data_IF_010927889068
#
_entry.id   IF_010927889068
#
_cell.length_a   1.000
_cell.length_b   1.000
_cell.length_c   1.000
_cell.angle_alpha   90.00
_cell.angle_beta   90.00
_cell.angle_gamma   90.00
#
_symmetry.space_group_name_H-M   'P 1'
#
loop_
_entity.id
_entity.type
_entity.pdbx_description
1 polymer ?
#
# COMPACT_ATOMS: atom_id res chain seq x y z
N UNK A 1 5.64 -5.86 -11.45
CA UNK A 1 5.82 -4.31 -11.32
C UNK A 1 5.65 -3.67 -12.70
N UNK A 2 4.17 -2.59 -12.15
CA UNK A 2 3.71 -2.25 -13.26
C UNK A 2 4.20 -1.21 -13.80
N UNK A 3 4.27 -0.75 -14.98
CA UNK A 3 4.55 0.83 -15.46
C UNK A 3 3.40 1.98 -15.49
N UNK A 4 2.75 3.06 -14.63
CA UNK A 4 2.13 3.76 -14.57
C UNK A 4 2.83 5.30 -14.96
N UNK A 5 2.04 5.31 -16.21
CA UNK A 5 2.13 7.05 -16.86
C UNK A 5 1.99 7.95 -15.81
N UNK A 6 2.82 9.06 -15.50
CA UNK A 6 2.54 10.38 -14.69
C UNK A 6 2.61 11.28 -15.79
N UNK A 7 3.03 11.51 -16.66
CA UNK A 7 2.95 13.16 -16.66
C UNK A 7 4.32 13.00 -18.21
N UNK A 8 4.19 13.81 -19.25
CA UNK A 8 5.83 14.28 -20.44
C UNK A 8 6.92 15.14 -19.15
N UNK A 9 8.04 14.66 -19.56
CA UNK A 9 9.07 14.89 -19.02
C UNK A 9 9.28 16.69 -19.04
N UNK A 10 8.62 17.46 -20.06
CA UNK A 10 8.54 18.40 -20.00
C UNK A 10 7.44 19.53 -19.29
N UNK A 11 6.80 18.96 -18.55
CA UNK A 11 5.61 19.18 -18.00
C UNK A 11 5.97 19.18 -16.30
N UNK A 12 7.51 19.14 -15.78
CA UNK A 12 8.60 18.87 -14.53
C UNK A 12 9.31 20.19 -14.94
N UNK A 13 9.33 21.52 -14.07
CA UNK A 13 10.49 22.27 -14.48
C UNK A 13 12.03 22.04 -14.38
N UNK A 14 12.80 22.60 -14.84
CA UNK A 14 14.35 21.99 -14.45
C UNK A 14 15.18 22.18 -13.20
N UNK A 15 15.32 21.45 -12.86
CA UNK A 15 15.50 21.65 -11.00
C UNK A 15 14.39 21.82 -10.48
N UNK A 16 13.24 21.99 -10.67
CA UNK A 16 11.85 21.59 -9.96
C UNK A 16 11.10 20.70 -9.61
N UNK A 17 10.05 20.78 -9.11
CA UNK A 17 8.94 19.26 -9.24
C UNK A 17 7.52 19.95 -9.28
N UNK A 18 6.87 18.98 -9.32
CA UNK A 18 6.06 19.01 -9.72
C UNK A 18 4.45 17.33 -8.93
N UNK A 19 3.73 17.87 -8.25
CA UNK A 19 2.92 16.75 -7.90
C UNK A 19 1.88 16.32 -9.03
N UNK A 20 1.40 15.00 -9.04
CA UNK A 20 0.34 13.97 -10.18
C UNK A 20 -0.82 13.13 -9.94
N UNK A 21 -1.59 13.52 -9.89
CA UNK A 21 -2.97 12.72 -9.06
C UNK A 21 -2.65 11.21 -10.52
N UNK A 22 -2.38 10.47 -9.83
CA UNK A 22 -2.71 9.18 -10.48
C UNK A 22 -4.42 8.40 -10.41
N UNK A 23 -4.61 7.70 -11.56
CA UNK A 23 -6.40 7.66 -11.92
C UNK A 23 -6.30 6.54 -10.36
N UNK A 24 -5.52 5.80 -9.62
CA UNK A 24 -6.00 5.18 -8.35
C UNK A 24 -5.80 6.08 -7.17
N UNK A 25 -5.86 7.94 -7.38
CA UNK A 25 -5.81 8.41 -6.13
C UNK A 25 -4.12 8.49 -5.51
N UNK A 26 -3.48 7.90 -5.49
CA UNK A 26 -2.20 8.03 -5.30
C UNK A 26 -1.45 9.42 -6.39
N UNK A 27 -0.82 10.21 -4.83
CA UNK A 27 -0.45 11.72 -5.08
C UNK A 27 1.28 11.39 -5.43
N UNK A 28 1.78 11.33 -6.79
CA UNK A 28 3.38 10.96 -6.64
C UNK A 28 3.83 12.37 -7.57
N UNK A 29 4.89 13.08 -6.45
CA UNK A 29 5.64 14.25 -6.81
C UNK A 29 7.03 13.72 -7.78
N UNK A 30 7.05 14.07 -8.75
CA UNK A 30 8.17 14.11 -9.80
C UNK A 30 8.94 15.34 -9.39
N UNK A 31 10.34 15.32 -9.13
CA UNK A 31 11.69 16.05 -8.91
C UNK A 31 12.34 15.92 -10.11
N UNK A 32 12.81 16.94 -10.85
CA UNK A 32 14.13 16.85 -11.75
C UNK A 32 15.31 17.66 -11.42
N UNK A 33 15.96 16.20 -10.55
CA UNK A 33 17.50 16.81 -10.40
C UNK A 33 18.64 16.77 -11.30
N UNK A 34 19.05 17.64 -12.19
CA UNK A 34 20.07 17.68 -13.24
C UNK A 34 19.42 16.86 -14.37
N UNK A 35 19.85 16.02 -14.78
CA UNK A 35 19.47 15.09 -16.12
C UNK A 35 18.55 13.76 -15.26
N UNK A 36 18.68 13.41 -13.89
CA UNK A 36 17.35 12.65 -13.39
C UNK A 36 16.32 13.06 -13.05
N UNK A 37 15.12 11.99 -13.31
CA UNK A 37 14.30 12.26 -12.44
C UNK A 37 13.69 11.18 -11.36
N UNK A 38 13.07 11.92 -10.29
CA UNK A 38 13.15 10.95 -8.54
C UNK A 38 11.37 11.32 -8.54
N UNK A 39 10.98 9.93 -8.10
CA UNK A 39 9.05 9.74 -7.48
C UNK A 39 8.68 9.89 -6.13
N UNK A 40 8.65 10.22 -5.80
CA UNK A 40 7.87 10.00 -4.44
C UNK A 40 6.33 10.37 -4.46
N UNK A 41 6.02 9.57 -3.10
CA UNK A 41 4.85 9.72 -2.69
C UNK A 41 4.10 11.52 -2.22
N UNK A 42 3.28 12.52 -2.69
CA UNK A 42 3.53 13.60 -3.28
C UNK A 42 2.86 14.57 -1.81
N UNK A 43 2.29 13.67 -0.99
CA UNK A 43 2.09 13.80 0.40
C UNK A 43 3.51 13.93 1.40
N UNK A 44 3.13 14.72 1.98
CA UNK A 44 4.74 14.72 3.38
C UNK A 44 4.25 13.85 4.00
N UNK A 45 5.09 13.06 4.43
CA UNK A 45 4.99 11.76 5.70
C UNK A 45 4.32 12.47 7.37
N UNK A 46 4.85 13.45 7.42
CA UNK A 46 4.21 14.28 8.50
C UNK A 46 2.63 14.39 8.95
N UNK A 47 2.06 15.05 7.89
CA UNK A 47 0.81 15.96 8.44
C UNK A 47 -0.07 15.89 6.79
N UNK A 48 -0.04 14.95 5.88
CA UNK A 48 -1.03 15.55 4.72
C UNK A 48 -0.86 16.34 3.83
N UNK A 49 0.37 17.06 3.64
CA UNK A 49 0.29 18.23 2.97
C UNK A 49 1.37 17.92 1.66
N UNK A 50 0.72 18.79 0.71
CA UNK A 50 1.55 18.22 -0.76
C UNK A 50 2.42 19.09 -1.15
N UNK A 51 3.79 17.96 -1.19
CA UNK A 51 4.84 18.60 -0.91
C UNK A 51 5.95 19.80 -2.09
N UNK A 52 5.01 19.50 -3.25
CA UNK A 52 5.23 20.36 -4.84
C UNK A 52 4.86 21.88 -4.32
N UNK A 53 4.24 22.36 -2.98
CA UNK A 53 4.13 23.98 -2.49
C UNK A 53 5.19 24.28 -1.85
N UNK A 54 6.28 23.00 -1.25
CA UNK A 54 7.65 23.08 -0.90
C UNK A 54 8.65 24.30 -1.60
N UNK A 55 9.78 23.94 -0.75
CA UNK A 55 10.77 24.58 -1.65
C UNK A 55 11.75 23.41 -1.95
N UNK A 56 12.67 23.34 -3.31
CA UNK A 56 13.63 22.82 -4.15
C UNK A 56 14.43 23.65 -4.34
N UNK A 57 15.55 22.85 -4.45
CA UNK A 57 16.95 23.50 -4.48
C UNK A 57 17.79 22.74 -5.81
N UNK A 58 16.88 21.84 -6.23
CA UNK A 58 17.99 20.97 -7.18
C UNK A 58 18.46 19.44 -6.36
N UNK A 59 18.54 19.54 -5.13
CA UNK A 59 19.00 18.67 -4.14
C UNK A 59 17.96 18.02 -3.12
N UNK A 60 17.52 19.18 -2.36
CA UNK A 60 16.67 19.27 -1.32
C UNK A 60 15.34 19.90 -0.90
N UNK A 61 14.44 18.96 -1.15
CA UNK A 61 12.92 19.12 -0.73
C UNK A 61 13.06 19.49 0.68
N UNK A 62 12.15 20.56 0.75
CA UNK A 62 11.82 21.59 2.38
C UNK A 62 10.29 21.36 2.17
N UNK A 63 9.22 20.60 3.16
CA UNK A 63 8.23 20.73 3.16
C UNK A 63 7.73 22.86 3.86
N UNK A 64 6.62 23.04 3.27
CA UNK A 64 6.80 24.36 3.83
C UNK A 64 5.96 25.12 5.05
N UNK A 65 5.11 23.76 5.04
CA UNK A 65 4.66 24.00 6.75
C UNK A 65 5.26 23.54 7.93
N UNK A 66 6.11 22.49 8.03
CA UNK A 66 6.71 21.85 9.44
C UNK A 66 8.59 21.79 8.90
N UNK A 67 8.93 22.06 8.00
CA UNK A 67 11.03 22.37 7.75
C UNK A 67 11.04 20.97 7.27
N UNK A 68 10.46 19.83 7.29
CA UNK A 68 10.90 18.38 6.97
C UNK A 68 11.56 18.66 5.47
N UNK A 69 12.98 17.73 5.74
CA UNK A 69 14.06 18.28 4.55
C UNK A 69 13.95 16.57 4.26
N UNK A 70 14.50 16.66 2.85
CA UNK A 70 14.57 14.82 2.26
C UNK A 70 15.81 15.81 0.89
N UNK A 71 16.61 14.64 1.17
CA UNK A 71 17.68 14.13 0.07
C UNK A 71 17.06 13.93 -1.19
N UNK A 72 16.89 14.61 -2.42
CA UNK A 72 15.60 14.27 -3.35
C UNK A 72 16.11 12.76 -4.01
N UNK A 73 17.41 12.43 -3.85
CA UNK A 73 18.46 11.56 -4.61
C UNK A 73 18.35 9.95 -3.89
N UNK A 74 18.09 9.75 -2.99
CA UNK A 74 17.52 8.76 -1.69
C UNK A 74 16.30 8.54 -1.01
N UNK A 75 15.60 10.31 -0.99
CA UNK A 75 14.60 10.02 0.08
C UNK A 75 14.83 9.91 0.85
N UNK A 76 16.07 10.12 1.60
CA UNK A 76 16.26 9.76 3.36
C UNK A 76 16.03 11.34 3.20
N UNK A 77 15.55 11.22 4.69
CA UNK A 77 15.20 12.30 5.90
C UNK A 77 16.27 12.69 6.21
N UNK A 78 16.41 14.30 6.50
CA UNK A 78 17.46 15.23 6.26
C UNK A 78 17.04 16.11 7.91
N UNK A 79 17.89 16.56 8.93
CA UNK A 79 18.30 17.09 9.75
C UNK A 79 16.58 16.81 10.44
N UNK A 80 15.74 17.64 10.75
CA UNK A 80 14.67 17.49 11.69
C UNK A 80 13.47 16.25 11.11
N UNK A 81 13.78 15.92 9.95
CA UNK A 81 13.03 14.91 9.56
C UNK A 81 12.61 13.30 10.03
N UNK A 82 11.75 13.09 10.54
CA UNK A 82 12.03 11.44 11.40
C UNK A 82 11.41 10.28 10.06
N UNK A 83 11.18 10.57 9.14
CA UNK A 83 10.58 9.84 8.44
C UNK A 83 11.09 9.55 7.08
N UNK A 84 11.41 8.60 6.63
CA UNK A 84 12.10 9.17 4.71
C UNK A 84 10.69 9.08 3.91
N UNK A 85 10.71 9.44 2.58
CA UNK A 85 10.02 9.79 1.53
C UNK A 85 9.58 8.01 0.96
N UNK A 86 8.61 7.96 0.78
CA UNK A 86 7.94 6.73 0.16
C UNK A 86 8.68 6.88 -1.50
N UNK A 87 9.59 6.10 -2.07
CA UNK A 87 10.21 6.26 -2.86
C UNK A 87 9.07 5.04 -4.41
N UNK A 88 9.45 5.99 -5.96
CA UNK A 88 8.90 4.69 -6.46
C UNK A 88 10.22 4.78 -7.72
N UNK A 89 10.10 4.05 -7.93
CA UNK A 89 11.22 4.10 -9.61
C UNK A 89 10.84 4.14 -10.55
N UNK A 90 11.88 5.13 -11.26
CA UNK A 90 11.16 5.91 -12.65
C UNK A 90 11.75 5.17 -13.69
N UNK A 91 10.81 5.40 -14.72
CA UNK A 91 11.53 5.17 -15.92
C UNK A 91 11.07 6.27 -17.10
N UNK A 92 11.49 7.00 -17.87
CA UNK A 92 11.30 7.61 -18.96
C UNK A 92 11.70 7.10 -20.16
N UNK A 93 10.89 7.27 -21.08
CA UNK A 93 10.72 6.80 -22.58
C UNK A 93 9.66 7.39 -23.36
N UNK A 94 10.64 7.73 -24.53
CA UNK A 94 10.05 8.99 -25.73
C UNK A 94 9.61 10.23 -24.99
N UNK A 95 10.31 11.07 -23.74
CA UNK A 95 9.87 11.93 -23.23
C UNK A 95 8.74 12.05 -22.10
N UNK A 96 8.15 10.70 -21.84
CA UNK A 96 6.58 10.33 -21.17
C UNK A 96 7.86 9.89 -19.78
N UNK A 97 7.34 10.28 -18.72
CA UNK A 97 7.88 9.65 -17.08
C UNK A 97 6.76 8.98 -16.94
N UNK A 98 7.44 7.42 -16.38
CA UNK A 98 6.62 6.42 -15.54
C UNK A 98 7.08 6.44 -14.49
N UNK A 99 6.41 5.57 -13.46
CA UNK A 99 6.81 5.67 -12.39
C UNK A 99 6.45 3.78 -11.98
N UNK A 100 7.29 2.83 -11.96
CA UNK A 100 7.50 1.54 -11.55
C UNK A 100 6.61 1.06 -10.59
N UNK A 101 5.00 1.08 -10.15
CA UNK A 101 4.61 0.78 -8.70
C UNK A 101 4.73 -0.81 -8.54
N UNK A 102 5.03 -1.12 -7.80
CA UNK A 102 5.63 -2.61 -7.29
C UNK A 102 3.62 -2.69 -6.69
N UNK A 103 3.27 -3.61 -6.74
CA UNK A 103 1.74 -3.79 -6.46
C UNK A 103 1.56 -4.22 -5.13
N UNK A 104 0.51 -3.48 -4.34
CA UNK A 104 0.66 -3.85 -2.51
C UNK A 104 0.77 -5.51 -2.62
N UNK A 105 0.14 -5.93 -3.44
CA UNK A 105 0.78 -8.03 -3.52
C UNK A 105 2.52 -8.07 -3.21
N UNK A 106 3.26 -7.24 -4.00
CA UNK A 106 4.34 -7.65 -3.90
C UNK A 106 5.09 -7.08 -2.84
N UNK A 107 4.26 -5.80 -1.83
CA UNK A 107 4.94 -5.93 -0.59
C UNK A 107 4.49 -6.17 0.30
N UNK A 108 3.37 -7.18 0.57
CA UNK A 108 2.14 -7.64 1.29
C UNK A 108 2.93 -8.39 2.22
N UNK A 109 3.17 -8.24 3.69
CA UNK A 109 4.00 -9.28 4.38
C UNK A 109 3.49 -10.53 4.52
N UNK A 110 2.01 -10.81 3.86
CA UNK A 110 2.11 -12.41 3.90
C UNK A 110 3.04 -13.59 2.39
N UNK A 111 3.06 -12.28 1.37
CA UNK A 111 3.57 -12.69 0.47
C UNK A 111 4.81 -12.63 0.06
N UNK A 112 5.25 -11.30 0.74
CA UNK A 112 6.91 -10.97 0.29
C UNK A 112 8.15 -12.00 -0.01
N UNK A 113 7.82 -13.10 0.68
CA UNK A 113 8.97 -14.25 0.24
C UNK A 113 8.81 -15.34 -0.48
N UNK A 114 7.52 -14.93 -1.39
CA UNK A 114 7.37 -15.87 -2.48
C UNK A 114 8.49 -16.05 -3.44
N UNK A 115 8.54 -17.04 -4.38
CA UNK A 115 9.11 -17.43 -5.84
C UNK A 115 8.62 -16.33 -6.96
N UNK A 116 9.23 -15.71 -7.54
CA UNK A 116 9.09 -14.35 -8.44
C UNK A 116 8.05 -15.14 -9.31
N UNK A 117 7.90 -16.41 -9.89
CA UNK A 117 7.10 -17.35 -10.53
C UNK A 117 5.73 -17.58 -9.64
N UNK A 118 5.60 -17.46 -8.45
CA UNK A 118 4.53 -17.74 -7.93
C UNK A 118 3.71 -15.94 -7.88
N UNK A 119 4.71 -15.37 -7.42
CA UNK A 119 4.37 -14.43 -7.40
C UNK A 119 3.49 -13.15 -8.50
N UNK A 120 4.30 -13.68 -9.70
CA UNK A 120 3.55 -13.85 -11.40
C UNK A 120 2.33 -14.11 -11.66
N UNK A 121 1.67 -15.30 -10.89
CA UNK A 121 0.68 -16.30 -10.99
C UNK A 121 -0.39 -15.63 -9.77
N UNK A 122 -0.18 -14.96 -8.66
CA UNK A 122 -0.93 -14.18 -7.72
C UNK A 122 -1.31 -13.15 -8.44
N UNK A 123 -0.52 -12.30 -9.39
CA UNK A 123 -0.74 -11.01 -9.75
C UNK A 123 -1.52 -10.95 -10.88
N UNK A 124 -1.39 -12.34 -11.68
CA UNK A 124 -2.95 -12.47 -12.86
C UNK A 124 -4.25 -12.28 -12.26
N UNK A 125 -4.38 -12.89 -11.09
CA UNK A 125 -5.29 -13.14 -10.24
C UNK A 125 -5.68 -12.52 -9.28
N UNK A 126 -5.12 -11.18 -9.18
CA UNK A 126 -5.17 -9.78 -8.14
C UNK A 126 -5.61 -9.33 -8.82
N UNK A 127 -6.78 -8.64 -8.16
CA UNK A 127 -7.67 -7.14 -8.98
C UNK A 127 -7.78 -5.80 -7.70
N UNK A 128 -7.05 -4.62 -8.31
CA UNK A 128 -7.56 -3.59 -7.67
C UNK A 128 -8.78 -3.32 -7.80
N UNK A 129 -9.59 -2.73 -6.30
CA UNK A 129 -11.12 -2.07 -6.43
C UNK A 129 -10.34 -0.76 -5.56
N UNK A 130 -11.72 -0.25 -5.89
CA UNK A 130 -11.59 1.67 -5.40
C UNK A 130 -13.14 1.50 -4.57
N UNK A 131 -13.03 2.16 -3.55
CA UNK A 131 -13.79 2.13 -1.92
C UNK A 131 -13.89 3.54 -1.48
N UNK A 132 -15.04 3.93 -1.68
CA UNK A 132 -15.42 5.12 -1.49
C UNK A 132 -15.50 5.40 0.73
N UNK A 133 -14.76 6.39 1.20
CA UNK A 133 -14.90 6.20 2.61
C UNK A 133 -16.53 6.09 3.55
N UNK A 134 -16.45 5.52 4.07
CA UNK A 134 -17.65 4.75 4.73
C UNK A 134 -18.51 3.40 4.48
N UNK A 135 -17.99 3.01 2.96
CA UNK A 135 -17.84 1.78 2.66
C UNK A 135 -17.50 -0.10 3.26
N UNK A 136 -18.84 -0.15 3.33
CA UNK A 136 -18.41 -2.45 4.15
C UNK A 136 -17.53 -2.96 2.85
N UNK A 137 -16.57 -3.47 3.21
CA UNK A 137 -15.78 -4.02 2.24
C UNK A 137 -16.26 -5.78 2.49
N UNK A 138 -16.96 -5.82 3.76
CA UNK A 138 -17.44 -7.57 4.12
C UNK A 138 -17.87 -7.08 6.11
N UNK A 139 -19.06 -7.55 5.90
CA UNK A 139 -19.72 -7.45 7.54
C UNK A 139 -19.37 -9.07 7.91
N UNK A 140 -19.93 -8.85 9.58
CA UNK A 140 -19.93 -10.42 9.90
C UNK A 140 -21.14 -10.89 9.47
N UNK A 141 -20.86 -12.59 9.29
CA UNK A 141 -21.26 -13.38 8.89
C UNK A 141 -21.09 -13.74 7.16
N UNK A 142 -20.54 -12.52 6.62
CA UNK A 142 -20.40 -12.53 5.30
C UNK A 142 -19.24 -13.82 4.95
N UNK A 143 -19.60 -14.51 3.72
CA UNK A 143 -18.66 -15.65 3.50
C UNK A 143 -17.06 -14.98 2.96
N UNK A 144 -16.13 -15.84 3.60
CA UNK A 144 -14.42 -16.03 3.56
C UNK A 144 -14.19 -16.73 2.29
N UNK A 145 -14.32 -15.46 0.52
CA UNK A 145 -13.97 -16.39 -0.49
C UNK A 145 -12.47 -15.13 -0.04
N UNK A 146 -12.35 -14.18 -0.13
CA UNK A 146 -11.52 -13.41 -1.11
C UNK A 146 -10.38 -12.87 0.37
N UNK A 147 -9.00 -12.83 0.15
CA UNK A 147 -8.27 -11.87 0.78
C UNK A 147 -7.61 -10.70 0.18
N UNK A 148 -7.30 -9.60 0.89
CA UNK A 148 -7.28 -8.21 0.70
C UNK A 148 -6.30 -7.62 1.46
N UNK A 149 -5.55 -6.57 0.21
CA UNK A 149 -4.83 -6.09 0.41
C UNK A 149 -4.53 -4.51 0.60
N UNK A 150 -4.58 -4.08 1.62
CA UNK A 150 -4.12 -2.23 1.52
C UNK A 150 -3.40 -1.79 1.05
N UNK A 151 -3.76 -0.90 -0.35
CA UNK A 151 -2.87 -0.42 -1.63
C UNK A 151 -2.51 0.87 -1.02
N UNK A 152 -3.45 1.76 -0.51
CA UNK A 152 -3.83 2.96 -0.15
C UNK A 152 -5.51 3.37 0.65
N UNK A 153 -5.10 4.20 1.52
CA UNK A 153 -6.07 4.50 2.31
C UNK A 153 -6.40 4.39 3.76
N UNK A 154 -7.68 4.12 4.58
CA UNK A 154 -7.48 3.18 5.84
C UNK A 154 -8.62 2.49 6.22
N UNK A 155 -8.50 1.36 7.00
CA UNK A 155 -9.66 0.28 7.11
C UNK A 155 -9.93 0.06 8.50
N UNK A 156 -10.80 0.32 8.91
CA UNK A 156 -11.08 -0.03 9.98
C UNK A 156 -11.81 -1.38 10.43
N UNK A 157 -11.78 -1.94 11.50
CA UNK A 157 -12.61 -3.63 11.65
C UNK A 157 -13.47 -3.28 13.18
N UNK A 158 -14.20 -3.81 13.33
CA UNK A 158 -15.65 -3.17 13.81
C UNK A 158 -15.68 -5.06 13.90
N UNK A 159 -15.31 -5.28 15.94
CA UNK A 159 -15.41 -6.56 16.26
C UNK A 159 -16.85 -6.62 17.04
N UNK A 160 -17.61 -7.41 16.92
CA UNK A 160 -19.05 -7.45 17.55
C UNK A 160 -19.59 -8.90 17.54
N UNK A 161 -21.18 -8.77 18.25
CA UNK A 161 -22.33 -9.68 18.31
C UNK A 161 -23.03 -8.87 18.60
N UNK A 162 -24.42 -9.22 17.15
CA UNK A 162 -25.59 -8.03 17.50
C UNK A 162 -25.42 -6.70 16.68
N UNK A 163 -26.12 -5.88 17.07
CA UNK A 163 -26.08 -4.45 17.35
C UNK A 163 -24.96 -3.53 17.76
N UNK A 164 -23.92 -4.45 18.50
CA UNK A 164 -23.05 -4.23 19.31
C UNK A 164 -21.64 -4.16 18.79
N UNK A 165 -21.30 -3.30 17.82
CA UNK A 165 -20.02 -3.18 17.37
C UNK A 165 -18.88 -2.58 17.91
N UNK A 166 -17.89 -2.97 18.81
CA UNK A 166 -16.58 -2.13 19.00
C UNK A 166 -15.56 -1.91 18.25
N UNK A 167 -14.48 -0.92 18.19
CA UNK A 167 -13.43 -0.84 17.53
C UNK A 167 -12.66 -1.90 17.97
N UNK A 168 -12.37 -2.76 16.74
CA UNK A 168 -11.36 -3.66 17.26
C UNK A 168 -9.83 -3.20 18.18
N UNK A 169 -9.68 -1.58 17.62
CA UNK A 169 -8.50 -1.65 18.21
C UNK A 169 -7.48 -1.19 17.99
N UNK A 170 -7.26 -1.19 16.34
CA UNK A 170 -6.19 -1.56 15.45
C UNK A 170 -6.69 -1.25 13.63
N UNK A 171 -6.32 0.34 13.33
CA UNK A 171 -6.19 0.58 12.31
C UNK A 171 -5.13 -0.22 11.21
N UNK A 172 -5.48 -0.96 9.81
CA UNK A 172 -5.23 -1.16 8.95
C UNK A 172 -4.24 0.01 8.21
N UNK A 173 -2.57 -0.64 7.75
CA UNK A 173 -1.96 0.11 7.17
C UNK A 173 -1.58 0.13 5.73
N UNK A 174 -1.16 0.93 4.60
CA UNK A 174 -0.87 0.01 3.47
C UNK A 174 0.28 -0.87 3.57
N UNK A 175 -0.47 -2.21 2.63
CA UNK A 175 1.05 -3.36 2.37
C UNK A 175 0.24 -4.54 3.81
N UNK A 176 -0.48 -4.45 4.32
CA UNK A 176 -1.35 -4.91 5.74
C UNK A 176 -2.08 -6.16 4.65
N UNK A 177 -2.38 -6.96 4.85
CA UNK A 177 -3.12 -8.10 4.69
C UNK A 177 -4.08 -8.70 5.36
N UNK A 178 -5.22 -8.28 4.42
CA UNK A 178 -6.42 -8.77 5.97
C UNK A 178 -7.75 -9.82 4.55
N UNK A 179 -8.46 -10.70 5.50
CA UNK A 179 -9.75 -11.01 4.82
C UNK A 179 -8.95 -12.98 5.22
N UNK A 180 -7.78 -12.79 5.47
CA UNK A 180 -6.80 -13.91 5.86
C UNK A 180 -7.30 -15.22 5.74
N UNK A 181 -8.82 -15.15 6.45
CA UNK A 181 -9.45 -16.19 7.17
C UNK A 181 -10.07 -16.86 5.59
N UNK A 182 -10.15 -16.67 4.49
CA UNK A 182 -10.29 -17.09 3.20
C UNK A 182 -9.16 -17.66 2.91
N UNK A 183 -7.65 -18.22 3.71
CA UNK A 183 -6.83 -19.16 3.57
C UNK A 183 -6.85 -19.98 4.50
N UNK A 184 -7.86 -20.20 5.24
CA UNK A 184 -8.21 -21.04 6.47
C UNK A 184 -9.07 -22.39 6.49
N UNK A 185 -8.91 -23.97 6.60
CA UNK A 185 -9.89 -24.70 6.57
C UNK A 185 -10.92 -24.19 7.86
N UNK A 186 -12.16 -24.44 7.37
CA UNK A 186 -13.16 -23.79 8.67
C UNK A 186 -13.49 -23.03 9.18
N UNK A 187 -13.49 -21.86 8.56
CA UNK A 187 -13.97 -20.63 8.98
C UNK A 187 -14.79 -19.92 7.72
N UNK A 188 -15.86 -20.79 7.75
CA UNK A 188 -16.80 -19.99 6.21
C UNK A 188 -17.25 -18.83 6.44
N UNK A 189 -17.23 -18.07 7.40
CA UNK A 189 -17.88 -16.84 7.75
C UNK A 189 -16.86 -15.91 8.52
N UNK A 190 -16.89 -14.76 8.13
CA UNK A 190 -16.43 -13.38 8.39
C UNK A 190 -16.64 -12.80 10.23
N UNK A 191 -15.69 -13.13 11.10
CA UNK A 191 -15.77 -12.92 12.46
C UNK A 191 -16.07 -11.66 13.02
N UNK A 192 -15.73 -10.36 11.94
CA UNK A 192 -15.86 -8.77 12.28
C UNK A 192 -16.08 -8.34 11.05
N UNK A 193 -16.36 -7.19 10.92
CA UNK A 193 -16.70 -6.12 9.98
C UNK A 193 -15.71 -5.30 9.61
N UNK A 194 -15.20 -5.11 8.49
CA UNK A 194 -14.47 -4.18 7.53
C UNK A 194 -14.77 -3.52 7.08
N UNK A 195 -14.63 -2.02 7.04
CA UNK A 195 -15.43 -0.54 6.77
C UNK A 195 -14.05 0.57 6.40
N UNK A 196 -14.03 1.27 4.86
CA UNK A 196 -13.20 1.71 4.72
C UNK A 196 -13.03 3.35 5.57
N UNK A 197 -12.17 3.78 6.19
CA UNK A 197 -12.49 5.41 6.98
C UNK A 197 -12.45 6.84 5.79
N UNK A 198 -11.55 6.07 5.08
CA UNK A 198 -11.15 7.39 3.86
C UNK A 198 -11.65 6.57 3.07
N UNK A 199 -11.24 7.16 1.20
CA UNK A 199 -11.30 7.09 0.26
C UNK A 199 -9.89 5.47 0.16
N UNK A 200 -10.10 4.35 -0.27
CA UNK A 200 -9.22 3.73 0.03
C UNK A 200 -9.33 2.45 -1.21
N UNK A 201 -7.59 2.23 -1.84
CA UNK A 201 -7.56 1.33 -2.88
C UNK A 201 -6.95 0.00 -2.15
N UNK A 202 -7.68 -0.80 -2.78
CA UNK A 202 -7.13 -2.59 -2.47
C UNK A 202 -6.99 -3.39 -3.87
N UNK A 203 -6.23 -4.45 -3.09
CA UNK A 203 -5.74 -5.46 -4.10
C UNK A 203 -6.85 -6.60 -3.03
N UNK A 204 -7.40 -7.67 -4.25
CA UNK A 204 -8.60 -8.08 -3.75
C UNK A 204 -8.15 -9.51 -4.71
N UNK A 205 -8.24 -11.00 -3.73
CA UNK A 205 -7.55 -11.73 -4.33
C UNK A 205 -8.43 -13.06 -3.78
N UNK A 206 -8.93 -13.91 -4.80
CA UNK A 206 -9.91 -15.32 -4.44
C UNK A 206 -9.01 -16.51 -3.62
N UNK A 207 -9.29 -16.69 -2.52
CA UNK A 207 -8.46 -17.85 -1.58
C UNK A 207 -8.05 -19.13 -2.02
N UNK A 208 -9.35 -19.34 -2.58
CA UNK A 208 -9.35 -20.76 -3.45
C UNK A 208 -8.28 -20.31 -4.43
N UNK A 209 -7.95 -19.76 -5.38
CA UNK A 209 -7.50 -19.76 -5.97
C UNK A 209 -6.00 -19.40 -5.67
N UNK A 210 -5.83 -18.71 -4.94
CA UNK A 210 -4.32 -18.55 -3.88
C UNK A 210 -4.39 -20.16 -3.18
N UNK A 211 -4.69 -20.72 -2.99
CA UNK A 211 -4.25 -21.97 -2.22
C UNK A 211 -4.23 -23.27 -3.42
N UNK A 212 -4.79 -23.14 -4.49
CA UNK A 212 -4.39 -23.85 -5.86
C UNK A 212 -2.89 -23.46 -6.03
N UNK A 213 -2.47 -22.23 -6.12
CA UNK A 213 -1.25 -21.73 -6.47
C UNK A 213 -0.16 -22.28 -6.16
N UNK A 214 -0.55 -21.97 -4.70
CA UNK A 214 0.13 -21.80 -3.29
C UNK A 214 0.76 -23.42 -3.07
N UNK A 215 -0.39 -24.80 -3.29
CA UNK A 215 0.04 -25.86 -3.69
C UNK A 215 0.81 -26.11 -4.75
N UNK A 216 0.70 -25.70 -5.90
CA UNK A 216 2.00 -25.92 -7.12
C UNK A 216 3.32 -25.17 -7.15
N UNK A 217 3.21 -24.83 -5.77
CA UNK A 217 5.01 -24.08 -5.54
C UNK A 217 4.74 -24.07 -3.67
N UNK A 218 5.11 -25.57 -3.35
CA UNK A 218 5.12 -25.91 -1.94
C UNK A 218 6.24 -24.94 -1.02
N UNK A 219 7.18 -24.74 -1.73
CA UNK A 219 8.33 -24.08 -0.70
C UNK A 219 7.47 -22.53 -0.73
N UNK A 220 7.11 -21.72 -1.38
CA UNK A 220 6.26 -20.77 -1.23
C UNK A 220 4.57 -20.96 0.20
N UNK A 221 4.22 -21.93 -0.35
CA UNK A 221 3.05 -22.07 0.28
C UNK A 221 3.82 -22.14 2.22
N UNK A 222 4.32 -23.37 2.33
CA UNK A 222 4.96 -22.98 3.27
C UNK A 222 5.72 -21.69 4.03
N UNK A 223 6.14 -20.61 3.49
CA UNK A 223 6.63 -19.24 3.38
C UNK A 223 5.30 -18.31 4.00
N UNK A 224 4.40 -18.76 3.41
CA UNK A 224 3.18 -17.97 3.13
C UNK A 224 2.58 -18.23 4.49
N UNK A 225 2.03 -19.66 4.69
CA UNK A 225 1.54 -20.26 5.61
C UNK A 225 2.43 -19.83 7.18
N UNK A 226 3.71 -19.83 6.72
CA UNK A 226 4.59 -18.86 8.54
C UNK A 226 4.64 -18.21 8.58
N UNK A 227 4.00 -17.26 7.52
CA UNK A 227 3.85 -15.56 7.20
C UNK A 227 2.64 -15.24 8.17
N UNK A 228 1.43 -16.18 7.32
CA UNK A 228 -0.05 -16.01 8.50
C UNK A 228 -0.33 -16.51 9.76
N UNK A 229 0.77 -17.22 10.09
CA UNK A 229 0.97 -18.04 11.53
C UNK A 229 1.58 -16.76 12.44
N UNK A 230 2.63 -16.28 12.30
CA UNK A 230 3.13 -14.98 12.59
C UNK A 230 2.46 -13.83 12.87
N UNK A 231 0.92 -13.89 11.47
CA UNK A 231 0.48 -12.57 11.54
C UNK A 231 -1.13 -12.35 12.49
N UNK A 232 -1.08 -14.11 12.58
CA UNK A 232 -2.20 -14.56 13.72
C UNK A 232 -1.82 -13.70 15.25
N UNK A 233 -0.79 -14.30 15.46
CA UNK A 233 -0.35 -14.40 16.71
C UNK A 233 0.11 -12.85 17.51
N UNK A 234 0.25 -11.80 15.87
CA UNK A 234 0.34 -10.28 16.27
C UNK A 234 -0.79 -9.70 16.72
N UNK A 235 -2.12 -10.33 16.15
CA UNK A 235 -3.45 -9.75 16.44
C UNK A 235 -4.10 -10.25 17.71
N UNK A 236 -3.50 -11.39 17.81
CA UNK A 236 -3.91 -12.09 19.27
C UNK A 236 -2.98 -11.57 20.27
N UNK A 237 -1.68 -10.82 20.46
CA UNK A 237 -1.37 -10.34 21.52
C UNK A 237 -1.85 -8.66 21.89
N UNK A 238 -2.89 -8.61 22.57
CA UNK A 238 -3.79 -7.58 23.13
C UNK A 238 -1.92 -6.72 23.29
N UNK A 239 -2.03 -5.54 22.72
CA UNK A 239 -1.00 -4.72 23.23
C UNK A 239 -0.92 -4.50 25.02
N UNK A 240 0.14 -4.48 25.52
CA UNK A 240 0.42 -4.17 27.09
C UNK A 240 0.00 -3.14 27.53
N UNK A 241 -0.98 -2.48 28.18
CA UNK A 241 -1.37 -1.50 28.66
C UNK A 241 -0.09 -0.84 28.92
N UNK A 242 0.07 0.26 28.52
CA UNK A 242 1.05 1.58 29.00
C UNK A 242 -0.01 2.21 30.04
#
# INVERSE_FOLDING_TARGET
MRKVHVCSSRDIPSNGMKTFDLKNGIKVLVANAGTQYYAYQGICPHQEVCLDEGFYDGSVLTCHQHLWQWDITTGAAVGLAEAPLEAYEVAVEDDQVFVIQASALQTATLFGSISASTMERLNQIARQEHHRAGSTLYGIGDTTDDVYILESGKVDFLIGRDDHTSAAGFVLHKGEVFGWAALLDRHPRRIAKAECLEDSVLIRINGAQVLDILAQDPTSGYLVMRQLANMITRHLTIPKAK
#
